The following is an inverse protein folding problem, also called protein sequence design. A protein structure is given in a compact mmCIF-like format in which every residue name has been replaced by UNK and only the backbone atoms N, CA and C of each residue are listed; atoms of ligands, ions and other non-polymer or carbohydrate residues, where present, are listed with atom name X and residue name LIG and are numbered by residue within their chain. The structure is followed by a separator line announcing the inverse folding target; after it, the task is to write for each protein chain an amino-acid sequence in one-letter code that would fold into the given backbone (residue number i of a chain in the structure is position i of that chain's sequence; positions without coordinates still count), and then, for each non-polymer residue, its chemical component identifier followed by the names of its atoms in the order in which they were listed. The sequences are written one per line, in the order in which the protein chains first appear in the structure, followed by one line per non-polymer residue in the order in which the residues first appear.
data_IF_121401727445
#
_entry.id   IF_121401727445
#
_cell.length_a   1.000
_cell.length_b   1.000
_cell.length_c   1.000
_cell.angle_alpha   90.00
_cell.angle_beta   90.00
_cell.angle_gamma   90.00
#
_symmetry.space_group_name_H-M   'P 1'
#
loop_
_entity.id
_entity.type
_entity.pdbx_description
1 polymer ?
#
# COMPACT_ATOMS: atom_id res chain seq x y z
N UNK A 1 5.27 31.59 11.04
CA UNK A 1 4.91 30.16 9.85
C UNK A 1 3.43 29.59 10.78
N UNK A 2 2.41 29.54 9.98
CA UNK A 2 1.35 28.93 10.27
C UNK A 2 0.90 27.60 10.73
N UNK A 3 0.52 26.80 11.49
CA UNK A 3 0.44 25.70 11.99
C UNK A 3 -0.21 24.87 10.47
N UNK A 4 -1.00 25.93 9.73
CA UNK A 4 -1.66 24.66 8.02
C UNK A 4 -0.01 25.06 7.87
N UNK A 5 0.96 25.18 7.67
CA UNK A 5 1.95 24.80 6.95
C UNK A 5 2.91 23.89 7.07
N UNK A 6 2.37 23.36 8.04
CA UNK A 6 3.20 22.03 9.32
C UNK A 6 2.46 20.86 9.12
N UNK A 7 1.26 20.81 8.68
CA UNK A 7 0.16 20.15 9.05
C UNK A 7 -0.03 19.14 7.32
N UNK A 8 0.34 17.96 7.67
CA UNK A 8 -0.92 16.90 6.37
C UNK A 8 -1.77 17.24 6.36
N UNK A 9 -2.25 17.20 5.20
CA UNK A 9 -3.68 16.82 4.46
C UNK A 9 -3.81 15.24 4.57
N UNK A 10 -4.74 14.80 6.34
CA UNK A 10 -5.09 14.06 6.57
C UNK A 10 -5.97 12.68 5.56
N UNK A 11 -6.94 13.48 5.66
CA UNK A 11 -8.22 13.50 4.45
C UNK A 11 -8.14 12.77 3.17
N UNK A 12 -6.55 13.62 2.42
CA UNK A 12 -6.03 12.72 1.74
C UNK A 12 -5.30 11.50 1.42
N UNK A 13 -4.76 11.19 2.49
CA UNK A 13 -4.49 10.15 2.42
C UNK A 13 -5.51 9.41 2.59
N UNK A 14 -5.96 9.34 3.86
CA UNK A 14 -7.18 8.38 3.80
C UNK A 14 -7.79 7.89 2.21
N UNK A 15 -8.00 9.11 1.93
CA UNK A 15 -9.05 8.68 0.31
C UNK A 15 -8.57 7.90 -0.46
N UNK A 16 -6.96 8.20 -0.53
CA UNK A 16 -6.18 7.70 -1.63
C UNK A 16 -6.19 8.43 -3.15
N UNK A 17 -5.29 7.92 -3.89
CA UNK A 17 -5.25 8.09 -5.12
C UNK A 17 -5.44 7.25 -6.22
N UNK A 18 -6.17 7.59 -7.41
CA UNK A 18 -6.02 6.31 -9.02
C UNK A 18 -4.62 6.68 -9.07
N UNK A 19 -3.70 5.19 -9.34
CA UNK A 19 -2.48 5.59 -9.76
C UNK A 19 -2.16 4.25 -10.65
N UNK A 20 -1.59 4.47 -12.15
CA UNK A 20 -1.22 3.14 -12.96
C UNK A 20 -0.08 2.61 -12.35
N UNK A 21 -0.52 1.15 -12.32
CA UNK A 21 0.36 0.06 -11.65
C UNK A 21 1.96 0.40 -12.58
N UNK A 22 3.34 0.57 -11.70
CA UNK A 22 4.66 0.97 -12.36
C UNK A 22 5.00 -0.42 -13.50
N UNK A 23 4.32 -1.26 -13.40
CA UNK A 23 4.98 -2.61 -14.09
C UNK A 23 3.80 -3.20 -15.56
N UNK A 24 2.50 -3.05 -14.81
CA UNK A 24 1.54 -3.58 -15.36
C UNK A 24 1.01 -2.59 -16.54
N UNK A 25 0.78 -2.38 -17.82
CA UNK A 25 0.33 -1.88 -18.35
C UNK A 25 -1.30 -1.38 -18.23
N UNK A 26 -2.22 -0.31 -17.65
CA UNK A 26 -3.38 -0.24 -18.16
C UNK A 26 -4.13 -1.01 -16.70
N UNK A 27 -3.19 -1.28 -15.91
CA UNK A 27 -3.32 -1.65 -14.47
C UNK A 27 -3.47 -0.17 -13.91
N UNK A 28 -4.73 0.41 -13.02
CA UNK A 28 -4.93 1.20 -12.03
C UNK A 28 -4.89 0.68 -11.02
N UNK A 29 -4.79 1.38 -9.84
CA UNK A 29 -4.99 0.82 -7.82
C UNK A 29 -5.15 2.26 -7.25
N UNK A 30 -6.39 2.32 -6.64
CA UNK A 30 -6.56 3.51 -6.13
C UNK A 30 -5.60 3.07 -4.48
N UNK A 31 -4.67 3.83 -4.77
CA UNK A 31 -3.63 3.87 -4.00
C UNK A 31 -4.01 5.07 -2.59
N UNK A 32 -3.85 4.38 -1.19
CA UNK A 32 -3.45 5.21 0.43
C UNK A 32 -1.88 4.85 0.04
N UNK A 33 -1.84 6.38 0.79
CA UNK A 33 -0.61 6.32 1.62
C UNK A 33 -0.31 5.36 2.26
N UNK A 34 0.81 5.17 2.71
CA UNK A 34 1.86 4.03 3.72
C UNK A 34 1.50 5.31 5.37
N UNK A 35 0.95 6.16 5.09
CA UNK A 35 0.82 7.00 6.21
C UNK A 35 -0.60 6.73 6.36
N UNK A 36 -1.68 6.13 5.88
CA UNK A 36 -2.79 6.07 6.34
C UNK A 36 -2.73 4.99 7.21
N UNK A 37 -4.42 5.30 8.01
CA UNK A 37 -4.27 4.73 9.27
C UNK A 37 -4.73 3.19 9.17
N UNK A 38 -4.99 3.00 7.88
CA UNK A 38 -5.99 1.71 7.92
C UNK A 38 -4.50 0.51 7.53
N UNK A 39 -3.48 1.14 7.06
CA UNK A 39 -1.92 0.61 6.62
C UNK A 39 -1.54 0.35 7.90
N UNK A 40 -1.22 1.41 8.81
CA UNK A 40 -0.45 1.58 10.43
C UNK A 40 -1.04 0.56 11.38
N UNK A 41 -2.35 0.49 11.39
CA UNK A 41 -2.93 -0.42 11.70
C UNK A 41 -3.02 -1.77 11.46
N UNK A 42 -3.33 -2.16 10.19
CA UNK A 42 -3.39 -3.50 10.33
C UNK A 42 -1.72 -4.11 10.15
N UNK A 43 -0.42 -3.02 9.76
CA UNK A 43 0.78 -3.69 9.87
C UNK A 43 0.94 -3.84 11.50
N UNK A 44 0.92 -2.78 12.20
CA UNK A 44 0.80 -3.35 13.94
C UNK A 44 0.12 -4.36 14.37
N UNK A 45 -0.90 -4.51 14.10
CA UNK A 45 -1.49 -5.80 14.07
C UNK A 45 -0.82 -7.51 13.58
N UNK A 46 -0.20 -7.33 12.43
CA UNK A 46 0.28 -8.29 12.18
C UNK A 46 2.15 -8.52 12.82
N UNK A 47 2.35 -7.34 12.78
CA UNK A 47 3.91 -7.42 14.00
C UNK A 47 3.44 -7.93 14.84
N UNK A 48 2.02 -7.63 15.88
CA UNK A 48 2.00 -8.35 17.35
C UNK A 48 1.92 -9.46 17.00
N UNK A 49 1.12 -10.44 16.40
CA UNK A 49 1.23 -12.13 15.73
C UNK A 49 2.68 -12.60 15.39
N UNK A 50 3.39 -11.69 14.79
CA UNK A 50 4.80 -12.26 14.53
C UNK A 50 5.74 -13.15 15.96
N UNK A 51 5.97 -14.49 15.41
CA UNK A 51 6.63 -14.87 16.58
C UNK A 51 7.97 -14.29 17.35
N UNK A 52 7.92 -14.27 18.43
CA UNK A 52 9.12 -13.41 18.64
C UNK A 52 10.73 -14.08 18.87
N UNK A 53 10.89 -15.14 18.45
CA UNK A 53 11.80 -16.22 17.76
C UNK A 53 11.19 -17.24 16.97
N UNK A 54 12.43 -16.44 15.68
CA UNK A 54 12.83 -17.58 14.43
C UNK A 54 13.47 -18.39 14.38
N UNK A 55 13.68 -19.47 14.19
CA UNK A 55 14.85 -20.73 14.47
C UNK A 55 15.63 -19.90 13.43
N UNK A 56 15.39 -20.01 12.08
CA UNK A 56 16.14 -19.44 11.12
C UNK A 56 15.91 -18.36 10.57
N UNK A 57 16.86 -17.70 9.77
CA UNK A 57 16.82 -16.15 9.38
C UNK A 57 15.81 -15.75 8.44
N UNK A 58 16.22 -17.18 7.10
CA UNK A 58 15.60 -17.59 5.96
C UNK A 58 14.15 -17.62 6.38
N UNK A 59 13.32 -17.96 7.53
CA UNK A 59 12.39 -18.20 8.07
C UNK A 59 11.58 -16.96 8.44
N UNK A 60 12.36 -15.84 9.06
CA UNK A 60 12.47 -14.93 9.62
C UNK A 60 11.79 -13.63 8.26
N UNK A 61 13.06 -13.74 7.36
CA UNK A 61 12.93 -13.17 6.18
C UNK A 61 11.22 -13.28 5.42
N UNK A 62 10.88 -14.60 4.89
CA UNK A 62 9.75 -14.90 4.59
C UNK A 62 8.74 -14.76 5.15
N UNK A 63 8.62 -14.54 6.42
CA UNK A 63 7.40 -13.87 7.51
C UNK A 63 7.64 -12.71 7.51
N UNK A 64 8.62 -11.98 6.95
CA UNK A 64 8.11 -10.37 7.18
C UNK A 64 8.14 -9.84 5.89
N UNK A 65 8.47 -11.10 4.71
CA UNK A 65 7.42 -10.24 3.24
C UNK A 65 6.41 -10.90 3.01
N UNK A 66 5.55 -11.66 3.67
CA UNK A 66 4.49 -11.77 4.20
C UNK A 66 3.78 -10.78 4.12
N UNK A 67 4.02 -10.48 5.97
CA UNK A 67 3.94 -9.03 6.39
C UNK A 67 3.45 -8.15 5.63
N UNK A 68 4.30 -7.94 4.94
CA UNK A 68 4.39 -6.29 4.40
C UNK A 68 3.38 -6.38 3.03
N UNK A 69 3.72 -7.70 2.18
CA UNK A 69 2.50 -7.44 1.55
C UNK A 69 0.76 -7.75 2.07
N UNK A 70 0.34 -8.29 3.05
CA UNK A 70 -0.69 -8.52 3.99
C UNK A 70 -0.94 -6.96 4.39
N UNK A 71 0.10 -5.75 5.02
CA UNK A 71 -0.24 -4.76 5.50
C UNK A 71 -0.48 -3.82 4.19
N UNK A 72 -0.04 -3.95 3.20
CA UNK A 72 -0.21 -2.91 1.80
C UNK A 72 -1.24 -3.48 1.49
N UNK A 73 -2.08 -4.34 1.22
CA UNK A 73 -3.35 -4.79 1.02
C UNK A 73 -4.32 -3.75 1.69
N UNK A 74 -3.99 -3.49 2.75
CA UNK A 74 -4.64 -1.96 3.40
C UNK A 74 -4.68 -0.74 2.64
N UNK A 75 -3.78 -0.67 1.71
CA UNK A 75 -3.27 0.58 1.10
C UNK A 75 -4.12 0.47 -0.11
N UNK A 76 -5.01 -0.61 -0.38
CA UNK A 76 -5.79 -0.64 -1.65
C UNK A 76 -6.89 -0.26 -1.12
N UNK A 77 -7.65 0.54 -2.14
CA UNK A 77 -9.35 0.93 -2.31
C UNK A 77 -10.05 0.80 -3.34
N UNK A 78 -9.15 0.46 -4.38
CA UNK A 78 -9.95 0.12 -5.81
C UNK A 78 -9.24 -0.52 -6.44
N UNK A 79 -9.54 -1.33 -7.60
CA UNK A 79 -8.67 -1.64 -8.89
C UNK A 79 -8.89 -1.99 -10.42
N UNK A 80 -8.64 -1.85 -11.35
CA UNK A 80 -8.64 -1.80 -12.83
C UNK A 80 -8.40 -2.12 -13.50
N UNK A 81 -8.70 -2.72 -14.70
CA UNK A 81 -7.96 -2.84 -16.06
C UNK A 81 -7.41 -4.43 -15.40
N UNK A 82 -7.63 -5.04 -14.65
CA UNK A 82 -7.84 -6.33 -14.45
C UNK A 82 -8.94 -7.32 -15.08
N UNK A 83 -8.39 -8.38 -15.75
CA UNK A 83 -9.94 -9.39 -16.25
C UNK A 83 -9.11 -11.17 -15.67
N UNK A 84 -9.97 -11.55 -15.70
CA UNK A 84 -9.91 -12.95 -15.45
C UNK A 84 -9.84 -13.80 -16.97
N UNK A 85 -9.27 -15.26 -16.68
CA UNK A 85 -9.09 -15.99 -18.04
C UNK A 85 -10.06 -15.92 -19.41
N UNK A 86 -11.42 -15.19 -18.61
CA UNK A 86 -12.27 -15.85 -19.35
C UNK A 86 -13.00 -13.81 -20.13
N UNK A 87 -11.72 -13.03 -19.79
CA UNK A 87 -11.64 -11.54 -20.08
C UNK A 87 -13.61 -10.68 -19.59
N UNK A 88 -13.35 -11.73 -18.15
CA UNK A 88 -14.46 -10.66 -17.42
C UNK A 88 -13.66 -9.68 -16.36
N UNK A 89 -13.89 -8.33 -16.60
CA UNK A 89 -12.96 -7.47 -15.41
C UNK A 89 -13.53 -8.07 -14.57
N UNK A 90 -11.95 -7.76 -13.37
CA UNK A 90 -12.03 -8.24 -11.94
C UNK A 90 -12.42 -7.18 -11.26
N UNK A 91 -13.67 -8.02 -10.36
CA UNK A 91 -14.44 -6.65 -9.35
C UNK A 91 -13.38 -6.88 -8.01
N UNK A 92 -13.09 -5.42 -7.70
CA UNK A 92 -12.19 -5.20 -6.99
C UNK A 92 -13.37 -5.40 -5.13
N UNK A 93 -12.47 -5.85 -4.70
CA UNK A 93 -12.94 -6.01 -3.24
C UNK A 93 -11.83 -6.06 -1.88
N UNK A 94 -11.92 -5.44 -0.68
CA UNK A 94 -10.67 -5.56 0.27
C UNK A 94 -10.45 -7.37 0.43
N UNK A 95 -11.12 -8.69 0.54
CA UNK A 95 -11.06 -9.81 0.55
C UNK A 95 -10.36 -10.12 -0.24
N UNK A 96 -10.37 -9.58 -1.44
CA UNK A 96 -9.36 -9.99 -3.07
C UNK A 96 -8.05 -9.72 -2.71
N UNK A 97 -8.29 -8.59 -2.29
CA UNK A 97 -6.78 -7.72 -2.19
C UNK A 97 -5.99 -8.49 -0.77
N UNK A 98 -6.55 -9.10 0.13
CA UNK A 98 -5.83 -10.00 1.10
C UNK A 98 -5.89 -11.35 0.62
N UNK A 99 -6.24 -11.89 -0.23
CA UNK A 99 -5.99 -13.28 -0.80
C UNK A 99 -5.04 -13.35 -1.65
N UNK A 100 -4.90 -12.09 -2.23
CA UNK A 100 -3.75 -11.87 -3.14
C UNK A 100 -2.86 -11.52 -2.17
N UNK A 101 -2.51 -11.18 -1.68
CA UNK A 101 -1.45 -10.95 -0.35
C UNK A 101 -0.52 -11.85 0.15
N UNK A 102 -1.77 -12.89 0.27
CA UNK A 102 -1.37 -14.20 1.12
C UNK A 102 -0.45 -15.20 0.22
N UNK A 103 -0.49 -14.73 -1.12
CA UNK A 103 0.33 -15.72 -2.16
C UNK A 103 1.73 -15.20 -2.56
N UNK A 104 2.56 -15.22 -2.96
CA UNK A 104 4.15 -15.03 -3.13
C UNK A 104 3.78 -14.67 -4.92
N UNK A 105 3.12 -15.43 -5.09
CA UNK A 105 2.95 -14.77 -7.17
C UNK A 105 2.44 -13.82 -7.32
N UNK A 106 1.75 -12.78 -6.81
CA UNK A 106 1.70 -11.63 -6.82
C UNK A 106 2.15 -10.49 -6.09
N UNK A 107 3.48 -10.72 -5.49
CA UNK A 107 5.16 -10.18 -5.06
C UNK A 107 4.92 -8.81 -6.31
N UNK A 108 5.16 -9.08 -7.30
CA UNK A 108 5.43 -7.80 -8.11
C UNK A 108 4.34 -6.48 -8.21
N UNK A 109 3.53 -7.13 -7.87
CA UNK A 109 2.22 -6.29 -8.05
C UNK A 109 2.10 -5.58 -6.49
N UNK A 110 2.07 -6.23 -5.61
CA UNK A 110 2.33 -5.50 -4.40
C UNK A 110 3.69 -4.82 -4.38
N UNK A 111 4.67 -5.07 -4.82
CA UNK A 111 5.77 -3.77 -4.94
C UNK A 111 5.54 -3.27 -5.55
N UNK A 112 4.85 -2.84 -6.65
CA UNK A 112 3.85 -1.75 -7.41
C UNK A 112 3.60 -0.47 -6.15
N UNK A 113 2.43 -1.19 -5.29
CA UNK A 113 1.59 -1.08 -4.72
C UNK A 113 2.62 -0.74 -3.84
N UNK A 114 3.77 -0.86 -2.64
CA UNK A 114 4.38 -0.02 -2.19
C UNK A 114 5.00 1.18 -2.62
N UNK A 115 5.60 1.13 -3.66
CA UNK A 115 6.46 1.97 -4.57
C UNK A 115 5.13 3.30 -4.79
N UNK A 116 3.73 2.76 -5.42
CA UNK A 116 2.69 4.11 -5.33
C UNK A 116 2.75 4.88 -3.81
N UNK A 117 2.16 3.96 -3.28
CA UNK A 117 1.99 4.40 -1.13
C UNK A 117 3.22 5.19 -1.00
N UNK A 118 4.35 4.91 -1.35
CA UNK A 118 5.11 5.68 -0.85
C UNK A 118 5.36 6.93 -1.18
N UNK A 119 5.05 7.11 -3.09
CA UNK A 119 5.28 7.88 -3.36
C UNK A 119 4.45 9.14 -2.71
N UNK A 120 2.94 8.58 -2.62
CA UNK A 120 1.94 9.23 -2.38
C UNK A 120 2.25 10.34 -0.90
N UNK A 121 2.63 9.75 0.28
CA UNK A 121 3.43 9.67 1.16
C UNK A 121 4.80 10.85 1.07
N UNK A 122 5.15 10.84 0.03
CA UNK A 122 6.80 11.69 -0.08
C UNK A 122 5.85 12.64 -1.16
N UNK A 123 4.71 13.20 -1.46
CA UNK A 123 3.87 14.28 -2.35
C UNK A 123 3.60 14.70 -1.13
N UNK A 124 2.92 14.62 -0.03
CA UNK A 124 2.92 15.38 1.21
C UNK A 124 3.47 16.09 1.61
N UNK A 125 4.97 15.51 1.80
CA UNK A 125 6.55 16.22 2.48
C UNK A 125 6.90 17.31 1.37
N UNK A 126 6.74 16.88 -0.17
CA UNK A 126 6.87 17.97 -0.85
C UNK A 126 6.49 18.67 -0.71
N UNK A 127 4.85 19.09 -0.79
CA UNK A 127 3.81 20.19 -0.71
C UNK A 127 4.28 20.78 0.78
N UNK A 128 4.40 20.28 1.58
CA UNK A 128 4.96 21.03 3.51
C UNK A 128 5.95 21.97 2.84
N UNK A 129 7.02 21.23 2.05
CA UNK A 129 8.21 21.84 1.90
C UNK A 129 8.37 22.97 0.99
N UNK A 130 7.76 22.81 -0.31
CA UNK A 130 7.24 24.10 -1.50
C UNK A 130 6.70 25.08 -0.15
N UNK A 131 5.72 24.75 -0.09
CA UNK A 131 5.10 25.78 1.07
C UNK A 131 5.76 26.65 1.96
N UNK A 132 7.26 26.17 2.75
CA UNK A 132 8.13 26.47 3.37
C UNK A 132 8.78 27.50 2.32
N UNK A 133 9.23 26.82 1.24
CA UNK A 133 10.22 27.43 0.55
C UNK A 133 9.80 28.56 -0.55
N UNK A 134 8.52 29.15 -0.41
CA UNK A 134 8.11 30.45 -0.61
C UNK A 134 7.83 31.36 0.35
#
# INVERSE_FOLDING_TARGET
MKLSQIAVDVKAQEEGQWKEHPTFDGVEVLVKSIHSEGYRKRRALLMNRLPRRQRKIGDAVLAQEDLDRDALSACIGGLRGVEDESDNPIEYSDELMRDWAKNPKYRVFFDGVRELADEIGREDEEAIEESLGN
#
